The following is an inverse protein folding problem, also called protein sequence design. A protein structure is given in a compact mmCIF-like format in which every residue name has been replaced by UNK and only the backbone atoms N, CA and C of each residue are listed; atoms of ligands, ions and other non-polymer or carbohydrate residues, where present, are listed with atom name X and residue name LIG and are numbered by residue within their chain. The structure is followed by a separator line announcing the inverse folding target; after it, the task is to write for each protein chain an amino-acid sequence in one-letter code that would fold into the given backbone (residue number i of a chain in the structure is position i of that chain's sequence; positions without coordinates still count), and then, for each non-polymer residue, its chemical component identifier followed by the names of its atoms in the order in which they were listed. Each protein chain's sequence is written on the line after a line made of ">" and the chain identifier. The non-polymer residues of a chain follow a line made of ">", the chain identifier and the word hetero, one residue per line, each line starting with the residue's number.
data_IF_571721057833
#
_entry.id   IF_571721057833
#
_cell.length_a   1.000
_cell.length_b   1.000
_cell.length_c   1.000
_cell.angle_alpha   90.00
_cell.angle_beta   90.00
_cell.angle_gamma   90.00
#
_symmetry.space_group_name_H-M   'P 1'
#
loop_
_entity.id
_entity.type
_entity.pdbx_description
1 polymer ?
#
# COMPACT_ATOMS: atom_id res chain seq x y z
N UNK A 1 4.85 15.18 -27.59
CA UNK A 1 5.29 16.16 -27.07
C UNK A 1 5.50 16.64 -25.59
N UNK A 2 6.30 15.95 -24.48
CA UNK A 2 5.95 16.04 -23.31
C UNK A 2 6.27 17.37 -22.75
N UNK A 3 5.48 18.10 -22.28
CA UNK A 3 5.54 19.73 -22.09
C UNK A 3 5.85 19.10 -20.58
N UNK A 4 7.35 19.56 -20.05
CA UNK A 4 7.73 19.84 -18.72
C UNK A 4 6.98 20.92 -17.86
N UNK A 5 6.37 19.82 -17.21
CA UNK A 5 5.41 20.86 -15.98
C UNK A 5 6.02 20.55 -14.54
N UNK A 6 6.91 19.77 -14.83
CA UNK A 6 7.27 19.03 -13.31
C UNK A 6 8.69 19.46 -12.53
N UNK A 7 9.41 20.41 -13.41
CA UNK A 7 10.57 21.01 -12.41
C UNK A 7 10.69 21.69 -11.49
N UNK A 8 10.78 20.76 -10.69
CA UNK A 8 10.92 20.90 -8.92
C UNK A 8 9.75 20.61 -8.44
N UNK A 9 8.51 20.54 -8.76
CA UNK A 9 7.45 19.93 -7.89
C UNK A 9 7.35 18.43 -7.84
N UNK A 10 8.60 17.63 -8.20
CA UNK A 10 8.56 16.03 -8.07
C UNK A 10 10.16 16.03 -7.21
N UNK A 11 10.28 16.98 -6.80
CA UNK A 11 11.61 16.52 -5.81
C UNK A 11 11.64 16.03 -4.28
N UNK A 12 9.74 16.35 -3.99
CA UNK A 12 9.67 15.99 -2.97
C UNK A 12 8.11 15.46 -2.59
N UNK A 13 7.94 14.32 -1.72
CA UNK A 13 6.03 13.73 -1.60
C UNK A 13 5.10 14.79 -0.82
N UNK A 14 5.62 16.09 -0.35
CA UNK A 14 5.32 17.14 0.09
C UNK A 14 5.13 18.40 -0.42
N UNK A 15 5.21 18.01 -1.82
CA UNK A 15 5.06 19.19 -2.41
C UNK A 15 4.53 18.75 -3.26
N UNK A 16 3.40 20.19 -3.53
CA UNK A 16 2.00 20.09 -4.74
C UNK A 16 2.21 20.75 -5.52
N UNK A 17 1.82 20.56 -6.37
CA UNK A 17 2.13 21.18 -8.01
C UNK A 17 0.75 22.10 -8.03
N UNK A 18 1.23 22.91 -9.04
CA UNK A 18 0.53 24.28 -9.51
C UNK A 18 -1.31 23.96 -9.57
N UNK A 19 -1.87 22.60 -9.95
CA UNK A 19 -2.93 22.07 -10.65
C UNK A 19 -3.36 21.02 -8.94
N UNK A 20 -2.64 20.96 -7.94
CA UNK A 20 -3.05 20.96 -6.71
C UNK A 20 -2.85 18.78 -6.54
N UNK A 21 -2.11 18.18 -7.05
CA UNK A 21 -1.82 17.06 -7.26
C UNK A 21 0.13 16.74 -6.73
N UNK A 22 0.48 15.85 -6.03
CA UNK A 22 1.15 15.19 -5.63
C UNK A 22 2.01 14.07 -6.54
N UNK A 23 2.56 14.14 -7.46
CA UNK A 23 3.47 13.56 -8.68
C UNK A 23 4.03 12.54 -8.20
N UNK A 24 4.65 12.75 -6.84
CA UNK A 24 5.53 11.50 -5.94
C UNK A 24 4.56 10.19 -5.88
N UNK A 25 3.05 10.25 -5.60
CA UNK A 25 2.07 9.35 -5.15
C UNK A 25 1.83 8.91 -6.89
N UNK A 26 1.68 9.70 -7.79
CA UNK A 26 1.16 9.11 -9.14
C UNK A 26 2.52 8.01 -9.50
N UNK A 27 3.81 8.84 -9.62
CA UNK A 27 5.19 7.82 -9.55
C UNK A 27 5.30 6.84 -9.12
N UNK A 28 4.76 6.64 -8.01
CA UNK A 28 4.50 5.22 -7.02
C UNK A 28 3.67 4.27 -7.31
N UNK A 29 2.47 4.87 -8.39
CA UNK A 29 1.28 3.61 -8.72
C UNK A 29 1.92 3.14 -10.16
N UNK A 30 2.62 3.95 -10.63
CA UNK A 30 3.21 3.28 -12.25
C UNK A 30 4.11 2.18 -11.73
N UNK A 31 4.73 1.51 -10.93
CA UNK A 31 5.18 0.56 -10.03
C UNK A 31 4.11 -1.00 -10.01
N UNK A 32 3.10 -0.11 -9.67
CA UNK A 32 1.79 -0.90 -9.21
C UNK A 32 1.02 -1.32 -10.15
N UNK A 33 1.27 -0.55 -11.32
CA UNK A 33 0.15 -1.11 -12.80
C UNK A 33 1.04 -1.71 -13.92
N UNK A 34 2.44 -1.65 -13.14
CA UNK A 34 3.16 -2.62 -14.19
C UNK A 34 3.37 -4.13 -13.56
N UNK A 35 2.94 -4.46 -12.23
CA UNK A 35 3.10 -5.68 -11.47
C UNK A 35 2.23 -6.75 -11.81
N UNK A 36 2.45 -7.72 -11.25
CA UNK A 36 1.98 -9.01 -11.34
C UNK A 36 0.15 -9.18 -11.16
N UNK A 37 -0.37 -9.49 -11.92
CA UNK A 37 -1.86 -9.67 -11.53
C UNK A 37 -2.46 -10.23 -9.88
N UNK A 38 -3.29 -9.30 -9.48
CA UNK A 38 -3.62 -10.10 -8.71
C UNK A 38 -5.47 -9.64 -8.10
N UNK A 39 -6.32 -10.80 -8.08
CA UNK A 39 -7.77 -10.56 -7.36
C UNK A 39 -7.77 -12.08 -6.95
N UNK A 40 -9.18 -10.78 -5.99
CA UNK A 40 -9.69 -11.39 -4.78
C UNK A 40 -11.35 -11.50 -5.40
N UNK A 41 -12.21 -12.50 -4.64
CA UNK A 41 -13.24 -13.28 -4.99
C UNK A 41 -14.13 -13.29 -3.12
N UNK A 42 -15.33 -12.43 -3.15
CA UNK A 42 -15.91 -12.84 -2.37
C UNK A 42 -16.76 -14.01 -2.69
N UNK A 43 -17.13 -14.82 -1.95
CA UNK A 43 -17.85 -15.58 -1.73
C UNK A 43 -18.93 -15.49 -0.93
N UNK A 44 -20.42 -16.69 -1.14
CA UNK A 44 -21.05 -16.53 0.14
C UNK A 44 -20.20 -16.86 1.61
N UNK A 45 -19.43 -17.97 1.88
CA UNK A 45 -19.25 -18.76 3.04
C UNK A 45 -17.25 -18.35 2.80
N UNK A 46 -17.05 -17.49 2.03
CA UNK A 46 -15.67 -16.89 2.04
C UNK A 46 -14.93 -16.32 0.95
N UNK A 47 -13.60 -16.02 1.28
CA UNK A 47 -12.97 -15.02 0.07
C UNK A 47 -11.76 -15.81 -0.17
N UNK A 48 -11.52 -15.58 -1.79
CA UNK A 48 -11.04 -16.53 -2.59
C UNK A 48 -9.18 -15.46 -2.93
N UNK A 49 -8.60 -15.22 -3.06
CA UNK A 49 -7.06 -15.13 -3.72
C UNK A 49 -6.65 -15.18 -3.89
N UNK A 50 -6.23 -14.62 -5.40
CA UNK A 50 -5.66 -15.28 -6.50
C UNK A 50 -4.50 -14.30 -6.89
N UNK A 51 -3.07 -14.84 -7.03
CA UNK A 51 -2.06 -13.48 -7.33
C UNK A 51 -0.87 -14.18 -8.17
N UNK A 52 -0.98 -13.72 -9.34
CA UNK A 52 0.17 -14.46 -10.39
C UNK A 52 1.46 -14.15 -9.56
N UNK A 53 2.40 -15.25 -9.38
CA UNK A 53 4.05 -14.31 -9.18
C UNK A 53 4.73 -14.87 -10.18
N UNK A 54 4.35 -13.52 -10.79
CA UNK A 54 5.80 -13.14 -11.43
C UNK A 54 7.32 -13.70 -10.30
N UNK A 55 8.31 -14.55 -11.53
CA UNK A 55 9.04 -14.43 -10.40
C UNK A 55 10.66 -13.43 -10.92
N UNK A 56 10.38 -12.19 -10.57
CA UNK A 56 11.53 -11.11 -10.87
C UNK A 56 12.05 -11.10 -9.61
N UNK A 57 13.22 -10.56 -9.51
CA UNK A 57 14.20 -10.96 -9.03
C UNK A 57 13.88 -10.86 -7.13
N UNK A 58 14.37 -11.45 -6.11
CA UNK A 58 14.16 -11.65 -4.73
C UNK A 58 14.03 -9.77 -4.06
N UNK A 59 14.77 -9.19 -4.64
CA UNK A 59 14.40 -7.54 -3.88
C UNK A 59 12.67 -7.21 -3.79
N UNK A 60 12.16 -7.08 -4.99
CA UNK A 60 10.65 -6.73 -4.68
C UNK A 60 9.89 -7.13 -3.41
N UNK A 61 10.29 -8.18 -3.33
CA UNK A 61 9.53 -9.04 -2.26
C UNK A 61 9.71 -8.69 -0.57
N UNK A 62 10.61 -7.82 -0.45
CA UNK A 62 11.40 -7.75 0.73
C UNK A 62 10.43 -6.38 1.58
N UNK A 63 10.01 -4.85 0.71
CA UNK A 63 8.95 -4.01 1.04
C UNK A 63 7.63 -4.49 1.20
N UNK A 64 6.60 -5.45 0.47
CA UNK A 64 5.79 -5.99 0.83
C UNK A 64 5.61 -6.94 2.46
N UNK A 65 6.59 -7.25 2.43
CA UNK A 65 6.39 -8.20 3.78
C UNK A 65 6.38 -7.27 4.55
N UNK A 66 6.90 -6.33 4.88
CA UNK A 66 7.57 -5.13 5.85
C UNK A 66 6.07 -4.96 6.44
N UNK A 67 5.16 -4.82 5.68
CA UNK A 67 3.91 -4.51 5.84
C UNK A 67 2.75 -5.43 6.11
N UNK A 68 3.15 -6.82 6.13
CA UNK A 68 2.44 -7.72 6.48
C UNK A 68 2.44 -8.06 8.01
N UNK A 69 3.84 -7.87 8.34
CA UNK A 69 3.91 -7.71 9.71
C UNK A 69 3.69 -6.43 10.37
N UNK A 70 3.40 -5.39 10.13
CA UNK A 70 3.17 -4.56 10.30
C UNK A 70 1.76 -4.69 10.58
N UNK A 71 0.96 -4.95 9.81
CA UNK A 71 -0.69 -5.80 10.17
C UNK A 71 -1.08 -7.02 10.82
N UNK A 72 0.11 -8.17 11.20
CA UNK A 72 0.25 -9.11 11.92
C UNK A 72 0.58 -8.64 13.48
N UNK A 73 1.32 -7.51 13.54
CA UNK A 73 1.37 -7.16 14.99
C UNK A 73 0.33 -6.10 15.55
N UNK A 74 -0.01 -5.28 14.51
CA UNK A 74 -1.05 -4.90 14.99
C UNK A 74 -2.68 -5.59 15.11
N UNK A 75 -2.98 -6.69 14.34
CA UNK A 75 -3.72 -7.57 14.88
C UNK A 75 -3.61 -8.74 15.97
N UNK A 76 -2.28 -8.70 16.53
CA UNK A 76 -1.87 -9.08 17.58
C UNK A 76 -2.45 -8.70 19.05
N UNK A 77 -1.51 -7.12 18.58
CA UNK A 77 -2.11 -6.33 19.87
C UNK A 77 -3.40 -6.05 19.91
N UNK A 78 -4.00 -5.50 19.24
CA UNK A 78 -5.68 -5.79 19.44
C UNK A 78 -6.07 -6.56 20.01
N UNK A 79 -6.01 -7.88 19.53
CA UNK A 79 -6.53 -9.17 20.10
C UNK A 79 -5.60 -9.58 21.74
N UNK A 80 -4.64 -8.95 21.86
CA UNK A 80 -4.52 -9.21 23.11
C UNK A 80 -5.05 -8.07 24.34
N UNK A 81 -5.04 -6.63 23.43
CA UNK A 81 -5.60 -5.95 24.51
C UNK A 81 -7.37 -5.91 24.64
N UNK A 82 -8.35 -6.19 23.59
CA UNK A 82 -9.36 -6.23 23.72
C UNK A 82 -10.07 -8.00 23.68
N UNK A 83 -9.28 -8.74 23.79
CA UNK A 83 -9.27 -10.35 23.83
C UNK A 83 -10.45 -10.81 22.52
N UNK A 84 -10.57 -10.36 21.50
CA UNK A 84 -11.49 -10.86 20.78
C UNK A 84 -10.46 -10.04 19.36
N UNK A 85 -10.72 -11.38 18.06
CA UNK A 85 -10.35 -10.50 16.65
C UNK A 85 -10.24 -9.24 16.17
N UNK A 86 -9.25 -8.92 15.89
CA UNK A 86 -9.61 -7.11 14.90
C UNK A 86 -10.27 -7.22 13.74
N UNK A 87 -11.45 -6.49 13.81
CA UNK A 87 -12.53 -6.61 12.75
C UNK A 87 -11.40 -6.39 11.47
N UNK A 88 -11.88 -6.61 9.77
CA UNK A 88 -11.26 -5.80 9.10
C UNK A 88 -10.99 -4.83 8.38
N UNK A 89 -12.21 -4.13 9.12
CA UNK A 89 -12.74 -2.37 8.79
C UNK A 89 -11.32 -1.96 9.86
N UNK A 90 -11.50 -2.61 11.01
CA UNK A 90 -10.06 -1.73 11.84
C UNK A 90 -8.64 -1.91 11.45
N UNK A 91 -8.48 -3.08 10.67
CA UNK A 91 -7.30 -3.59 10.14
C UNK A 91 -7.25 -2.75 9.20
N UNK A 92 -7.98 -2.78 8.21
CA UNK A 92 -7.43 -1.84 7.03
C UNK A 92 -7.44 -0.36 7.14
N UNK A 93 -8.35 0.09 8.22
CA UNK A 93 -8.12 1.32 8.74
C UNK A 93 -7.05 1.74 9.22
N UNK A 94 -6.05 0.85 10.13
CA UNK A 94 -4.76 1.08 10.49
C UNK A 94 -3.60 0.78 9.17
N UNK A 95 -4.18 0.05 8.66
CA UNK A 95 -2.46 -0.44 7.80
C UNK A 95 -2.66 0.83 6.78
N UNK A 96 -3.98 1.55 5.85
CA UNK A 96 -4.31 2.27 5.55
C UNK A 96 -3.28 3.66 6.01
N UNK A 97 -3.98 3.97 7.39
CA UNK A 97 -3.41 5.29 7.78
C UNK A 97 -1.91 5.01 8.18
N UNK A 98 -1.28 4.14 8.13
CA UNK A 98 0.47 3.79 8.26
C UNK A 98 0.89 4.22 6.58
N UNK A 99 0.44 3.22 5.73
CA UNK A 99 0.72 3.90 4.21
C UNK A 99 0.68 5.08 4.24
N UNK A 100 -0.73 5.83 4.49
CA UNK A 100 -0.48 7.30 4.52
C UNK A 100 0.15 7.83 4.94
N UNK A 101 0.75 8.21 5.74
CA UNK A 101 2.09 8.58 6.81
C UNK A 101 2.93 8.70 5.83
N UNK A 102 3.38 7.53 5.34
CA UNK A 102 4.55 7.52 4.22
C UNK A 102 4.05 8.29 3.05
N UNK A 103 3.02 9.03 2.74
CA UNK A 103 2.77 9.88 2.05
C UNK A 103 3.08 11.59 2.26
N UNK A 104 3.19 11.55 3.49
CA UNK A 104 3.21 12.99 4.09
C UNK A 104 4.50 13.43 4.46
N UNK A 105 5.47 12.37 4.87
CA UNK A 105 6.70 12.55 5.38
C UNK A 105 7.72 12.63 4.39
N UNK A 106 8.36 14.11 4.10
CA UNK A 106 9.81 14.57 3.17
C UNK A 106 10.84 13.95 3.18
N UNK A 107 10.89 12.93 3.90
CA UNK A 107 12.48 11.90 4.05
C UNK A 107 11.92 10.60 4.31
N UNK A 108 10.88 9.84 3.22
CA UNK A 108 10.72 8.92 3.24
C UNK A 108 9.58 8.61 1.84
N UNK A 109 10.05 7.50 0.56
CA UNK A 109 9.78 7.13 -0.07
C UNK A 109 8.15 6.56 -0.16
N UNK A 110 7.18 6.78 -0.86
CA UNK A 110 5.85 6.39 -0.70
C UNK A 110 5.90 4.73 -0.82
N UNK A 111 4.84 3.86 -0.72
CA UNK A 111 4.86 2.71 -0.87
C UNK A 111 4.56 2.37 -2.62
N UNK A 112 5.07 1.35 -3.01
CA UNK A 112 5.09 1.10 -4.67
C UNK A 112 4.15 0.06 -4.61
N UNK A 113 3.44 -0.64 -4.16
CA UNK A 113 2.75 -2.12 -4.08
C UNK A 113 1.46 -1.84 -3.44
N UNK A 114 0.27 -2.56 -3.76
CA UNK A 114 -0.91 -2.45 -3.59
C UNK A 114 -1.20 -3.29 -2.67
N UNK A 115 -2.06 -3.85 -1.67
CA UNK A 115 -2.41 -4.75 -0.86
C UNK A 115 -3.78 -5.35 -0.74
N UNK A 116 -4.36 -6.01 -0.55
CA UNK A 116 -5.61 -6.82 -0.41
C UNK A 116 -5.96 -7.27 0.79
N UNK A 117 -6.96 -7.28 1.43
CA UNK A 117 -7.48 -7.72 2.78
C UNK A 117 -8.35 -8.36 2.82
N UNK A 118 -8.73 -9.77 3.53
CA UNK A 118 -9.79 -10.09 3.13
C UNK A 118 -10.08 -10.86 4.71
N UNK A 119 -10.98 -10.79 5.27
CA UNK A 119 -11.70 -11.94 6.16
C UNK A 119 -12.86 -12.91 5.79
N UNK A 120 -12.96 -13.80 7.07
CA UNK A 120 -14.29 -14.30 6.93
C UNK A 120 -14.77 -14.55 8.10
#
# INVERSE_FOLDING_TARGET
>A
MMSSIGTGYDLSVSTFSPDGRVFHVEYAMKPVENSSTAIGIRCKDGAVFGVEKLVLSKFYEEDARSLADIAREEASNFRSNFGYNIPLKHLADRVAMYVHAYTLYSAVRPFGYSFMLGSY
#
